data_IF_210273579623
#
_entry.id   IF_210273579623
#
_cell.length_a   1.000
_cell.length_b   1.000
_cell.length_c   1.000
_cell.angle_alpha   90.00
_cell.angle_beta   90.00
_cell.angle_gamma   90.00
#
_symmetry.space_group_name_H-M   'P 1'
#
loop_
_entity.id
_entity.type
_entity.pdbx_description
1 polymer ?
#
# COMPACT_ATOMS: atom_id res chain seq x y z
N UNK A 1 6.03 -28.36 -5.71
CA UNK A 1 7.28 -28.79 -6.55
C UNK A 1 8.11 -27.48 -6.04
N UNK A 2 8.81 -27.46 -6.28
CA UNK A 2 10.61 -26.47 -6.16
C UNK A 2 10.29 -25.79 -7.24
N UNK A 3 10.23 -24.38 -7.19
CA UNK A 3 10.82 -23.74 -7.97
C UNK A 3 11.50 -22.10 -7.16
N UNK A 4 12.32 -22.19 -6.22
CA UNK A 4 13.33 -21.59 -6.15
C UNK A 4 14.97 -21.95 -6.63
N UNK A 5 14.61 -22.02 -7.45
CA UNK A 5 16.66 -22.32 -8.22
C UNK A 5 16.24 -21.87 -9.66
N UNK A 6 16.40 -20.62 -9.67
CA UNK A 6 17.73 -20.25 -10.75
C UNK A 6 17.55 -18.47 -11.07
N UNK A 7 17.19 -17.87 -10.16
CA UNK A 7 17.95 -16.38 -10.59
C UNK A 7 19.27 -16.59 -10.41
N UNK A 8 20.03 -15.73 -11.59
CA UNK A 8 21.30 -15.51 -11.91
C UNK A 8 21.11 -14.77 -10.82
N UNK A 9 22.51 -14.93 -10.29
CA UNK A 9 23.15 -14.58 -8.75
C UNK A 9 23.26 -13.24 -9.04
N UNK A 10 23.72 -12.69 -10.26
CA UNK A 10 24.13 -11.21 -10.66
C UNK A 10 22.98 -10.12 -10.59
N UNK A 11 21.30 -10.97 -9.92
CA UNK A 11 20.25 -9.80 -10.05
C UNK A 11 19.64 -9.95 -8.88
N UNK A 12 19.74 -10.68 -7.57
CA UNK A 12 19.55 -10.62 -6.27
C UNK A 12 18.77 -9.50 -5.43
N UNK A 13 17.33 -9.12 -6.16
CA UNK A 13 16.91 -8.28 -5.12
C UNK A 13 16.50 -8.54 -4.04
N UNK A 14 17.09 -8.50 -2.93
CA UNK A 14 16.47 -8.85 -1.16
C UNK A 14 15.20 -7.51 -1.02
N UNK A 15 14.70 -8.36 -0.19
CA UNK A 15 13.07 -7.87 0.25
C UNK A 15 13.58 -6.28 1.15
N UNK A 16 14.81 -6.69 1.74
CA UNK A 16 15.63 -5.29 2.53
C UNK A 16 15.67 -3.92 1.30
N UNK A 17 16.34 -4.66 0.22
CA UNK A 17 16.42 -3.01 -0.82
C UNK A 17 15.42 -2.50 -0.78
N UNK A 18 14.05 -3.27 -1.22
CA UNK A 18 12.72 -2.50 -1.66
C UNK A 18 12.05 -1.72 -0.52
N UNK A 19 12.82 -2.33 0.67
CA UNK A 19 12.14 -1.55 2.03
C UNK A 19 12.97 -0.48 2.25
N UNK A 20 14.31 -0.65 2.03
CA UNK A 20 15.53 1.65 1.65
C UNK A 20 14.78 1.91 1.19
N UNK A 21 14.05 1.39 -0.17
CA UNK A 21 13.86 2.28 -1.03
C UNK A 21 12.40 3.22 -0.42
N UNK A 22 11.52 2.15 -0.46
CA UNK A 22 10.11 2.49 0.20
C UNK A 22 10.31 3.88 1.53
N UNK A 23 11.79 3.43 2.42
CA UNK A 23 11.96 4.09 3.74
C UNK A 23 12.06 5.95 3.16
N UNK A 24 12.96 5.32 1.93
CA UNK A 24 14.05 6.47 1.03
C UNK A 24 12.62 7.49 0.78
N UNK A 25 11.77 7.16 -0.14
CA UNK A 25 10.86 8.01 -0.73
C UNK A 25 9.92 8.42 0.79
N UNK A 26 9.68 7.50 1.78
CA UNK A 26 8.50 8.12 2.97
C UNK A 26 9.70 9.12 3.36
N UNK A 27 11.15 9.20 3.48
CA UNK A 27 12.25 10.43 3.85
C UNK A 27 11.77 11.30 3.11
N UNK A 28 11.78 11.50 1.74
CA UNK A 28 11.63 12.47 0.77
C UNK A 28 10.39 13.08 1.01
N UNK A 29 9.00 12.31 1.32
CA UNK A 29 7.67 12.97 1.58
C UNK A 29 8.04 13.84 3.28
N UNK A 30 8.50 12.89 4.00
CA UNK A 30 8.31 14.36 5.26
C UNK A 30 9.11 15.26 5.41
N UNK A 31 10.46 15.41 4.68
CA UNK A 31 11.33 16.21 4.13
C UNK A 31 11.77 16.50 2.76
N UNK A 32 11.45 17.77 2.53
CA UNK A 32 12.00 17.85 0.76
C UNK A 32 13.16 18.31 0.73
N UNK A 33 13.66 18.39 1.46
CA UNK A 33 15.21 18.80 1.43
C UNK A 33 16.19 17.76 2.08
N UNK A 34 15.66 16.26 1.84
CA UNK A 34 16.19 14.86 2.15
C UNK A 34 17.53 14.87 0.80
N UNK A 35 18.63 14.70 1.19
CA UNK A 35 19.85 14.16 0.12
C UNK A 35 19.48 12.90 -1.11
N UNK A 36 20.04 13.42 -1.76
CA UNK A 36 19.51 12.34 -3.11
C UNK A 36 21.21 10.84 -2.59
N UNK A 37 20.02 10.03 -2.19
CA UNK A 37 21.15 8.53 -1.93
C UNK A 37 21.60 7.91 -3.96
N UNK A 38 21.98 7.25 -3.48
CA UNK A 38 22.51 5.92 -4.56
C UNK A 38 22.36 4.52 -3.77
N UNK A 39 21.89 3.83 -5.33
CA UNK A 39 22.05 2.68 -4.88
C UNK A 39 22.14 1.54 -5.64
N UNK A 40 23.13 0.62 -5.53
CA UNK A 40 23.08 -0.49 -6.66
C UNK A 40 22.23 -1.12 -7.23
N UNK A 41 22.50 -1.09 -8.78
CA UNK A 41 21.01 -1.78 -9.65
C UNK A 41 20.33 -0.72 -9.31
N UNK A 42 20.10 0.41 -8.85
CA UNK A 42 18.53 1.65 -9.13
C UNK A 42 19.64 2.64 -9.33
N UNK A 43 18.69 3.53 -10.29
CA UNK A 43 18.53 5.24 -10.44
C UNK A 43 17.05 5.52 -10.32
N UNK A 44 17.03 6.87 -9.62
CA UNK A 44 15.52 8.07 -9.88
C UNK A 44 16.35 8.75 -10.61
N UNK A 45 15.29 9.04 -11.50
CA UNK A 45 15.28 9.68 -13.11
C UNK A 45 14.30 10.70 -12.56
N UNK A 46 14.89 11.92 -12.86
CA UNK A 46 13.59 13.05 -12.92
C UNK A 46 12.83 12.96 -13.89
N UNK A 47 11.58 13.10 -13.62
CA UNK A 47 10.61 13.34 -14.65
C UNK A 47 10.24 14.62 -15.23
N UNK A 48 10.06 15.15 -14.01
CA UNK A 48 9.34 16.73 -13.93
C UNK A 48 10.22 17.53 -12.63
N UNK A 49 9.68 18.93 -12.72
CA UNK A 49 9.97 19.25 -11.48
C UNK A 49 9.79 18.22 -10.04
N UNK A 50 10.33 18.23 -9.02
CA UNK A 50 9.61 17.61 -7.60
C UNK A 50 9.09 16.44 -7.72
N UNK A 51 9.43 15.61 -8.86
CA UNK A 51 8.71 14.72 -9.51
C UNK A 51 10.32 13.54 -9.99
N UNK A 52 10.41 12.20 -9.72
CA UNK A 52 11.29 11.31 -9.82
C UNK A 52 10.75 9.69 -10.00
N UNK A 53 11.32 9.27 -11.22
CA UNK A 53 10.92 7.48 -11.22
C UNK A 53 11.74 6.96 -10.75
N UNK A 54 11.68 5.49 -10.38
CA UNK A 54 12.87 4.71 -9.93
C UNK A 54 13.15 4.01 -10.92
N UNK A 55 14.26 3.60 -11.52
CA UNK A 55 14.38 2.87 -12.92
C UNK A 55 15.95 1.93 -12.08
N UNK A 56 15.28 0.65 -12.52
CA UNK A 56 16.29 -0.12 -12.36
C UNK A 56 17.43 0.03 -13.55
N UNK A 57 18.89 -0.63 -13.16
CA UNK A 57 19.91 0.18 -13.73
C UNK A 57 20.67 -1.78 -14.08
N UNK A 58 20.81 -1.67 -15.32
CA UNK A 58 21.54 -3.13 -15.82
C UNK A 58 22.48 -2.72 -17.18
N UNK A 59 23.66 -3.07 -16.74
CA UNK A 59 24.85 -3.08 -17.75
C UNK A 59 24.66 -1.48 -18.57
N UNK A 60 24.30 -0.71 -17.56
CA UNK A 60 23.92 1.07 -17.73
C UNK A 60 23.08 1.56 -18.91
N UNK A 61 22.04 0.77 -18.83
CA UNK A 61 20.93 0.76 -19.10
C UNK A 61 19.73 1.40 -18.33
N UNK A 62 19.02 2.02 -18.28
CA UNK A 62 18.04 2.58 -17.73
C UNK A 62 16.35 1.58 -17.90
N UNK A 63 15.89 1.29 -16.75
CA UNK A 63 14.39 0.74 -17.89
C UNK A 63 13.34 1.00 -16.35
N UNK A 64 12.66 1.37 -16.64
CA UNK A 64 11.56 1.84 -16.06
C UNK A 64 10.15 0.85 -16.08
N UNK A 65 9.95 0.42 -14.40
CA UNK A 65 9.07 -0.10 -14.40
C UNK A 65 7.77 0.39 -14.34
N UNK A 66 7.62 1.31 -14.52
CA UNK A 66 5.86 2.02 -14.74
C UNK A 66 6.12 1.68 -16.52
N UNK A 67 7.21 1.82 -17.46
CA UNK A 67 6.63 1.22 -18.49
C UNK A 67 7.57 0.07 -19.39
N UNK A 68 7.20 -0.69 -18.37
CA UNK A 68 8.43 -1.93 -18.62
C UNK A 68 7.98 -2.74 -19.55
N UNK A 69 7.14 -2.70 -20.70
CA UNK A 69 6.94 -3.27 -21.75
C UNK A 69 7.13 -2.23 -22.93
N UNK A 70 7.68 -0.94 -22.80
CA UNK A 70 8.00 -0.09 -23.45
C UNK A 70 9.54 -0.93 -23.74
N UNK A 71 10.22 -1.31 -22.81
CA UNK A 71 11.60 -1.98 -22.43
C UNK A 71 11.55 -3.37 -23.05
N UNK A 72 10.87 -4.07 -23.59
CA UNK A 72 10.66 -4.99 -24.23
C UNK A 72 10.15 -5.15 -25.18
N UNK A 73 11.01 -5.42 -26.28
CA UNK A 73 10.54 -5.52 -27.99
C UNK A 73 10.01 -6.43 -28.64
N UNK A 74 9.88 -7.68 -27.81
CA UNK A 74 9.23 -8.89 -27.99
C UNK A 74 7.97 -9.11 -26.84
N UNK A 75 7.20 -8.11 -26.82
CA UNK A 75 6.29 -7.73 -25.94
C UNK A 75 5.05 -8.24 -26.27
N UNK A 76 5.11 -8.37 -27.56
CA UNK A 76 3.60 -8.98 -28.48
C UNK A 76 4.03 -10.57 -28.33
N UNK A 77 5.21 -11.25 -28.68
CA UNK A 77 5.48 -12.43 -28.40
C UNK A 77 5.17 -13.10 -27.55
N UNK A 78 5.03 -12.31 -26.41
CA UNK A 78 4.98 -12.89 -24.63
C UNK A 78 3.42 -12.86 -24.77
N UNK A 79 2.76 -12.35 -25.51
CA UNK A 79 1.58 -11.63 -24.91
C UNK A 79 0.96 -13.17 -25.90
N UNK A 80 1.47 -13.53 -27.23
CA UNK A 80 0.92 -14.61 -27.96
C UNK A 80 1.38 -15.80 -26.90
N UNK A 81 2.08 -16.06 -26.56
CA UNK A 81 2.41 -17.09 -25.37
C UNK A 81 1.58 -17.13 -24.38
N UNK A 82 0.71 -16.23 -23.87
CA UNK A 82 0.27 -16.10 -22.87
C UNK A 82 -1.23 -16.55 -23.18
N UNK A 83 -1.50 -15.99 -24.33
CA UNK A 83 -2.73 -16.41 -24.82
C UNK A 83 -3.06 -17.51 -25.70
N UNK A 84 -1.77 -18.48 -26.17
CA UNK A 84 -1.70 -19.79 -26.13
C UNK A 84 -2.09 -20.42 -24.84
N UNK A 85 -1.32 -20.14 -23.82
CA UNK A 85 -1.49 -20.67 -22.69
C UNK A 85 -3.18 -20.10 -21.73
N UNK A 86 -4.03 -20.14 -22.77
CA UNK A 86 -5.49 -19.70 -22.05
C UNK A 86 -5.88 -18.42 -21.44
N UNK A 87 -4.70 -17.87 -21.18
CA UNK A 87 -4.95 -16.27 -20.70
C UNK A 87 -5.36 -15.52 -22.04
N UNK A 88 -6.68 -14.56 -21.36
CA UNK A 88 -7.07 -13.74 -22.59
C UNK A 88 -6.03 -12.76 -22.79
N UNK A 89 -6.77 -11.58 -23.63
CA UNK A 89 -6.06 -10.50 -23.69
C UNK A 89 -6.66 -9.46 -22.41
N UNK A 90 -7.88 -9.68 -22.14
CA UNK A 90 -8.31 -8.78 -21.02
C UNK A 90 -7.28 -8.98 -19.55
N UNK A 91 -6.66 -10.64 -19.74
CA UNK A 91 -5.64 -10.87 -18.66
C UNK A 91 -4.21 -10.23 -18.66
N UNK A 92 -4.23 -10.57 -20.01
CA UNK A 92 -2.99 -9.49 -20.53
C UNK A 92 -3.11 -8.09 -19.89
N UNK A 93 -3.83 -7.23 -20.43
CA UNK A 93 -3.99 -5.98 -20.20
C UNK A 93 -3.92 -5.46 -18.45
N UNK A 94 -4.63 -6.01 -17.86
CA UNK A 94 -4.82 -6.09 -16.30
C UNK A 94 -3.20 -6.70 -15.63
N UNK A 95 -2.97 -7.71 -16.03
CA UNK A 95 -1.52 -7.65 -15.72
C UNK A 95 -0.28 -6.91 -16.49
N UNK A 96 -0.57 -6.32 -17.20
CA UNK A 96 0.82 -4.95 -17.72
C UNK A 96 0.02 -3.77 -17.11
N UNK A 97 -0.82 -3.83 -16.67
CA UNK A 97 -1.56 -2.62 -15.90
C UNK A 97 -1.14 -2.51 -14.68
N UNK A 98 -1.10 -3.88 -13.78
CA UNK A 98 -0.93 -4.07 -12.59
C UNK A 98 0.49 -3.49 -12.00
N UNK A 99 1.54 -4.66 -13.36
CA UNK A 99 2.77 -4.37 -12.92
C UNK A 99 3.20 -2.93 -13.39
N UNK A 100 2.75 -2.25 -14.08
CA UNK A 100 3.20 -0.66 -14.40
C UNK A 100 2.79 -0.16 -13.18
N UNK A 101 1.62 -0.29 -12.86
CA UNK A 101 1.06 0.74 -11.20
C UNK A 101 2.21 0.11 -10.38
N UNK A 102 2.59 -1.08 -9.79
CA UNK A 102 3.30 -1.46 -8.79
C UNK A 102 4.89 -0.45 -9.06
N UNK A 103 5.37 -0.03 -10.33
CA UNK A 103 6.50 1.06 -10.05
C UNK A 103 6.40 2.82 -9.83
N UNK A 104 4.64 2.70 -9.29
CA UNK A 104 4.35 3.78 -8.67
C UNK A 104 4.66 3.95 -7.28
N UNK A 105 4.40 2.51 -6.80
CA UNK A 105 5.16 2.55 -5.13
C UNK A 105 6.24 3.27 -4.83
N UNK A 106 7.20 3.65 -5.47
CA UNK A 106 8.62 3.98 -4.98
C UNK A 106 8.97 5.43 -6.14
N UNK A 107 7.78 5.93 -6.17
CA UNK A 107 7.73 7.10 -7.63
C UNK A 107 8.07 8.36 -5.97
N UNK A 108 8.47 9.15 -6.00
CA UNK A 108 9.12 10.02 -5.36
C UNK A 108 8.23 11.84 -5.91
N UNK A 109 7.50 11.79 -4.87
CA UNK A 109 6.84 13.24 -5.56
C UNK A 109 7.01 14.28 -4.27
N UNK A 110 7.63 15.74 -4.35
CA UNK A 110 8.15 16.36 -3.39
C UNK A 110 7.11 16.77 -2.90
N UNK A 111 5.73 16.98 -3.55
CA UNK A 111 4.65 17.80 -3.12
C UNK A 111 3.78 16.80 -2.24
N UNK A 112 3.37 16.35 -0.98
CA UNK A 112 2.95 15.81 -0.84
C UNK A 112 1.50 15.69 -0.86
N UNK A 113 0.74 14.58 -0.81
CA UNK A 113 -0.24 14.08 -1.21
C UNK A 113 -1.21 13.30 -0.67
N UNK A 114 -2.76 13.56 -0.15
CA UNK A 114 -3.14 12.31 0.30
C UNK A 114 -3.21 10.87 -0.22
N UNK A 115 -2.87 10.91 -1.32
CA UNK A 115 -2.34 9.37 -2.30
C UNK A 115 -1.71 8.83 -1.67
N UNK A 116 -0.31 9.95 -1.17
CA UNK A 116 0.58 9.11 -0.62
C UNK A 116 0.54 8.60 0.66
N UNK A 117 0.00 9.15 1.04
CA UNK A 117 -0.37 8.69 2.85
C UNK A 117 -1.02 7.35 2.71
N UNK A 118 -1.73 6.97 1.49
CA UNK A 118 -2.80 5.97 1.65
C UNK A 118 -1.56 4.59 0.78
N UNK A 119 -0.67 5.32 0.29
CA UNK A 119 0.18 4.21 -0.60
C UNK A 119 1.00 3.99 0.74
N UNK A 120 1.54 4.80 1.65
CA UNK A 120 2.07 4.56 2.59
C UNK A 120 1.70 3.63 3.77
N UNK A 121 0.36 4.01 4.21
CA UNK A 121 -0.70 3.20 4.67
C UNK A 121 -0.47 1.98 4.41
N UNK A 122 -1.26 1.51 3.13
CA UNK A 122 -1.05 0.28 2.68
C UNK A 122 -0.47 -0.72 2.36
N UNK A 123 0.93 0.00 2.14
CA UNK A 123 2.31 -0.96 1.78
C UNK A 123 2.97 -1.54 3.70
N UNK A 124 2.90 -0.08 4.71
CA UNK A 124 3.21 -0.78 5.84
C UNK A 124 1.77 -1.78 6.38
N UNK A 125 0.61 -1.76 6.01
CA UNK A 125 -0.13 -2.59 6.58
C UNK A 125 0.08 -3.81 6.28
N UNK A 126 0.45 -3.78 5.06
CA UNK A 126 0.53 -4.83 3.94
C UNK A 126 2.16 -6.30 4.79
N UNK A 127 3.35 -5.40 4.40
CA UNK A 127 4.22 -5.82 4.87
C UNK A 127 4.64 -6.10 6.03
N UNK A 128 4.02 -5.50 7.33
CA UNK A 128 3.55 -6.06 8.68
C UNK A 128 2.12 -7.38 9.10
N UNK A 129 1.36 -7.20 8.29
CA UNK A 129 0.31 -7.84 8.19
C UNK A 129 0.61 -9.62 8.07
N UNK A 130 1.45 -9.66 6.96
CA UNK A 130 1.96 -10.69 6.50
C UNK A 130 2.68 -12.04 7.24
N UNK A 131 3.18 -10.99 8.12
CA UNK A 131 3.93 -11.59 9.67
C UNK A 131 3.01 -11.66 10.86
N UNK A 132 1.58 -11.20 10.67
CA UNK A 132 1.17 -11.34 11.99
C UNK A 132 0.48 -12.86 11.91
N UNK A 133 0.91 -13.60 12.91
CA UNK A 133 0.40 -15.15 13.13
C UNK A 133 -0.89 -15.02 14.06
N UNK A 134 -0.97 -13.91 15.07
CA UNK A 134 -1.97 -13.64 15.72
C UNK A 134 -3.09 -13.57 15.62
N UNK A 135 -3.28 -12.97 14.18
CA UNK A 135 -4.80 -13.13 13.35
C UNK A 135 -5.16 -14.45 13.12
N UNK A 136 -4.56 -15.14 12.60
CA UNK A 136 -5.03 -16.78 12.54
C UNK A 136 -5.70 -16.46 11.46
N UNK A 137 -6.94 -17.55 10.91
CA UNK A 137 -7.46 -17.67 9.48
C UNK A 137 -7.86 -16.78 9.26
N UNK A 138 -8.47 -15.43 9.88
CA UNK A 138 -8.56 -14.15 9.51
C UNK A 138 -7.60 -13.13 8.62
N UNK A 139 -6.37 -13.72 8.37
CA UNK A 139 -4.75 -13.35 8.22
C UNK A 139 -4.97 -12.66 6.49
N UNK A 140 -5.61 -14.31 5.99
CA UNK A 140 -5.80 -14.12 4.59
C UNK A 140 -6.99 -12.65 4.04
N UNK A 141 -8.01 -13.07 4.93
CA UNK A 141 -8.92 -11.81 4.36
C UNK A 141 -8.48 -10.68 4.28
N UNK A 142 -7.24 -10.14 5.29
CA UNK A 142 -7.31 -8.90 5.76
C UNK A 142 -6.14 -8.97 4.57
N UNK A 143 -5.24 -9.61 4.06
CA UNK A 143 -4.21 -9.33 3.48
C UNK A 143 -4.92 -9.45 1.72
N UNK A 144 -5.92 -9.37 1.48
CA UNK A 144 -6.84 -9.94 0.33
C UNK A 144 -6.88 -8.52 0.58
N UNK A 145 -8.15 -8.02 1.26
CA UNK A 145 -8.52 -6.67 1.54
C UNK A 145 -7.32 -5.06 1.25
N UNK A 146 -6.10 -5.74 1.58
CA UNK A 146 -4.86 -4.61 2.06
C UNK A 146 -5.08 -5.07 0.32
N UNK A 147 -4.41 -5.75 -0.41
CA UNK A 147 -3.97 -5.91 -1.52
C UNK A 147 -5.02 -5.65 -2.50
N UNK A 148 -6.45 -5.45 -2.95
CA UNK A 148 -7.66 -4.96 -3.45
C UNK A 148 -7.52 -3.42 -3.20
N UNK A 149 -7.78 -2.76 -2.01
CA UNK A 149 -7.05 -1.36 -1.65
C UNK A 149 -5.89 -0.97 -2.30
N UNK A 150 -4.64 -1.28 -2.05
CA UNK A 150 -3.28 -0.72 -2.93
C UNK A 150 -3.54 -0.70 -4.38
N UNK A 151 -3.98 -1.70 -4.87
CA UNK A 151 -4.96 -1.80 -6.14
C UNK A 151 -5.59 -0.75 -6.54
N UNK A 152 -6.54 -0.09 -5.80
CA UNK A 152 -7.40 0.86 -6.30
C UNK A 152 -6.87 1.77 -6.07
N UNK A 153 -6.13 1.94 -5.23
CA UNK A 153 -5.04 3.40 -4.68
C UNK A 153 -4.09 3.54 -5.78
N UNK A 154 -4.14 2.64 -6.14
CA UNK A 154 -2.72 2.61 -7.94
C UNK A 154 -3.85 2.70 -9.40
N UNK A 155 -4.95 3.11 -8.53
CA UNK A 155 -5.75 3.69 -10.34
C UNK A 155 -6.46 2.22 -11.04
N UNK A 156 -6.26 1.82 -10.26
CA UNK A 156 -6.76 0.35 -11.17
C UNK A 156 -8.47 -0.03 -10.86
N UNK A 157 -9.16 0.27 -12.07
CA UNK A 157 -10.63 -0.13 -11.62
C UNK A 157 -11.19 -1.42 -11.02
N UNK A 158 -12.50 -1.26 -10.31
CA UNK A 158 -13.09 -2.40 -9.34
C UNK A 158 -13.07 -3.74 -10.05
N UNK A 159 -12.94 -3.98 -11.48
CA UNK A 159 -13.34 -4.77 -12.56
C UNK A 159 -11.90 -5.53 -12.51
N UNK A 160 -10.68 -4.63 -12.14
CA UNK A 160 -9.38 -5.40 -12.59
C UNK A 160 -8.82 -5.70 -10.97
N UNK A 161 -9.24 -5.00 -10.22
CA UNK A 161 -8.26 -5.22 -8.79
C UNK A 161 -9.29 -5.95 -7.80
N UNK A 162 -10.32 -6.63 -7.86
CA UNK A 162 -11.35 -7.50 -6.98
C UNK A 162 -10.43 -8.76 -7.75
N UNK A 163 -9.93 -9.23 -8.93
CA UNK A 163 -9.89 -10.00 -9.38
C UNK A 163 -8.74 -10.94 -8.31
N UNK A 164 -7.66 -10.13 -7.58
CA UNK A 164 -6.92 -10.28 -6.96
C UNK A 164 -6.90 -10.80 -5.45
N UNK A 165 -6.52 -11.92 -4.93
CA UNK A 165 -6.94 -12.65 -3.44
C UNK A 165 -5.03 -12.98 -2.96
N UNK A 166 -4.96 -12.95 -1.54
CA UNK A 166 -4.26 -13.13 -1.31
C UNK A 166 -4.06 -14.35 -0.40
N UNK A 167 -3.34 -15.60 -0.31
CA UNK A 167 -3.66 -16.46 0.87
C UNK A 167 -1.67 -17.02 1.27
N UNK A 168 -1.23 -17.93 1.72
CA UNK A 168 -0.45 -18.62 2.26
C UNK A 168 0.24 -19.06 0.70
N UNK A 169 -0.11 -18.86 -0.11
CA UNK A 169 0.99 -19.07 -1.33
C UNK A 169 1.18 -17.96 -2.04
N UNK A 170 0.58 -16.75 -1.47
CA UNK A 170 0.80 -15.78 -2.34
C UNK A 170 0.18 -14.74 -2.97
N UNK A 171 0.33 -14.25 -3.44
CA UNK A 171 -0.73 -13.39 -4.05
C UNK A 171 -1.64 -13.74 -5.66
N UNK A 172 -2.83 -14.32 -5.70
CA UNK A 172 -3.64 -15.10 -6.42
C UNK A 172 -4.37 -13.95 -7.67
N UNK A 173 -4.39 -14.63 -8.93
CA UNK A 173 -5.18 -13.84 -9.97
C UNK A 173 -5.90 -14.83 -10.52
N UNK A 174 -7.34 -14.04 -10.52
CA UNK A 174 -8.93 -14.78 -10.68
C UNK A 174 -8.56 -14.55 -12.84
N UNK A 175 -8.22 -15.63 -13.42
CA UNK A 175 -8.22 -15.30 -15.18
C UNK A 175 -9.44 -15.74 -15.59
N UNK A 176 -9.82 -14.73 -16.29
CA UNK A 176 -11.17 -15.99 -17.43
C UNK A 176 -11.71 -16.60 -17.74
N UNK A 177 -10.55 -17.70 -18.32
CA UNK A 177 -10.58 -19.31 -18.65
C UNK A 177 -9.69 -19.77 -17.67
N UNK A 178 -8.80 -20.04 -16.38
CA UNK A 178 -7.99 -20.89 -16.16
C UNK A 178 -8.37 -20.90 -14.42
N UNK A 179 -9.14 -19.86 -13.72
CA UNK A 179 -9.55 -19.89 -12.34
C UNK A 179 -8.61 -19.33 -12.04
N UNK A 180 -8.25 -19.22 -10.71
CA UNK A 180 -7.01 -18.20 -10.01
C UNK A 180 -5.90 -19.38 -10.26
N UNK A 181 -4.63 -18.25 -10.62
CA UNK A 181 -3.14 -18.17 -11.16
C UNK A 181 -2.00 -17.72 -10.34
N UNK A 182 -0.99 -18.25 -9.38
CA UNK A 182 -0.40 -17.42 -8.82
C UNK A 182 0.40 -16.82 -9.83
N UNK A 183 0.35 -14.97 -9.48
CA UNK A 183 0.79 -14.05 -9.97
C UNK A 183 2.62 -14.44 -10.67
N UNK A 184 3.37 -14.73 -9.35
CA UNK A 184 4.68 -15.19 -9.78
C UNK A 184 4.53 -16.17 -10.63
N UNK A 185 3.85 -17.14 -11.43
CA UNK A 185 3.63 -18.03 -11.99
C UNK A 185 3.77 -17.09 -13.58
N UNK A 186 2.82 -16.39 -13.71
CA UNK A 186 2.34 -14.92 -14.64
C UNK A 186 3.67 -14.54 -15.10
N UNK A 187 4.64 -14.12 -14.11
CA UNK A 187 6.19 -13.20 -14.02
C UNK A 187 7.03 -13.97 -14.52
N UNK A 188 6.59 -15.03 -13.77
CA UNK A 188 7.47 -16.10 -14.87
C UNK A 188 7.30 -16.66 -16.62
N UNK A 189 6.03 -17.13 -16.85
CA UNK A 189 5.95 -17.10 -18.10
C UNK A 189 6.17 -15.34 -19.09
N UNK A 190 6.11 -14.68 -18.20
CA UNK A 190 6.13 -13.54 -18.84
C UNK A 190 7.29 -12.66 -19.25
N UNK A 191 8.55 -13.21 -17.76
CA UNK A 191 9.87 -12.68 -18.21
C UNK A 191 11.28 -13.59 -18.19
N UNK A 192 10.90 -14.86 -17.57
CA UNK A 192 12.04 -15.44 -17.34
C UNK A 192 12.25 -16.45 -18.60
N UNK A 193 11.50 -16.62 -19.06
CA UNK A 193 11.46 -18.15 -20.40
C UNK A 193 12.45 -17.40 -21.23
N UNK A 194 12.74 -16.55 -22.01
CA UNK A 194 13.58 -15.49 -22.99
C UNK A 194 14.87 -14.81 -22.62
N UNK A 195 15.05 -14.69 -20.96
CA UNK A 195 16.08 -14.68 -20.18
C UNK A 195 17.48 -13.99 -20.95
N UNK A 196 16.55 -12.69 -21.16
CA UNK A 196 17.66 -11.31 -21.48
C UNK A 196 17.97 -10.70 -20.11
N UNK A 197 18.96 -9.42 -20.27
CA UNK A 197 19.11 -9.34 -19.31
C UNK A 197 17.88 -8.01 -18.80
N UNK A 198 17.24 -7.35 -19.91
CA UNK A 198 16.42 -6.68 -19.15
C UNK A 198 14.79 -7.19 -18.90
N UNK A 199 14.80 -8.45 -19.59
CA UNK A 199 13.81 -9.28 -19.02
C UNK A 199 14.15 -10.19 -17.66
N UNK A 200 14.61 -10.17 -17.36
CA UNK A 200 15.57 -11.02 -15.79
C UNK A 200 15.39 -9.72 -14.95
N UNK A 201 15.50 -8.89 -15.36
CA UNK A 201 16.09 -7.70 -14.19
C UNK A 201 14.30 -7.45 -13.97
N UNK A 202 13.69 -7.25 -14.93
CA UNK A 202 12.17 -6.68 -14.42
C UNK A 202 11.39 -7.84 -13.44
N UNK A 203 11.61 -9.54 -14.07
CA UNK A 203 10.85 -10.51 -13.41
C UNK A 203 11.84 -10.82 -12.00
N UNK A 204 12.82 -10.01 -11.85
CA UNK A 204 13.60 -10.30 -10.77
C UNK A 204 12.88 -9.44 -9.54
N UNK A 205 12.80 -7.88 -9.93
CA UNK A 205 12.13 -6.43 -9.37
C UNK A 205 10.45 -7.10 -8.78
N UNK A 206 9.89 -7.88 -9.90
CA UNK A 206 8.77 -7.92 -9.28
C UNK A 206 8.16 -9.03 -8.98
N UNK A 207 9.03 -9.83 -9.02
CA UNK A 207 8.98 -11.01 -8.17
C UNK A 207 9.27 -10.55 -6.62
N UNK A 208 10.80 -10.00 -6.39
CA UNK A 208 11.08 -9.39 -5.19
C UNK A 208 9.85 -8.33 -4.76
N UNK A 209 9.10 -7.82 -4.85
CA UNK A 209 8.41 -7.19 -4.71
C UNK A 209 7.14 -7.70 -4.19
N UNK A 210 6.19 -8.66 -5.03
CA UNK A 210 5.72 -9.65 -4.58
C UNK A 210 6.01 -10.49 -3.07
N UNK A 211 7.47 -10.74 -2.89
CA UNK A 211 7.51 -10.93 -2.00
C UNK A 211 8.05 -10.34 -0.49
N UNK A 212 8.36 -8.83 -0.81
CA UNK A 212 8.17 -7.92 -0.25
C UNK A 212 6.69 -7.61 0.46
N UNK A 213 5.79 -7.75 -0.07
CA UNK A 213 4.20 -6.83 -0.06
C UNK A 213 3.78 -8.28 0.93
N UNK A 214 4.00 -9.56 0.08
CA UNK A 214 2.82 -10.56 0.42
C UNK A 214 3.30 -11.90 1.20
N UNK A 215 4.93 -12.12 0.87
CA UNK A 215 5.07 -13.17 1.46
C UNK A 215 5.95 -13.25 2.84
N UNK A 216 5.49 -14.02 3.57
CA UNK A 216 5.87 -14.38 5.20
C UNK A 216 7.87 -14.34 5.26
N UNK A 217 8.59 -13.56 5.91
CA UNK A 217 9.77 -13.07 5.72
C UNK A 217 10.16 -13.70 7.36
N UNK A 218 9.44 -12.86 8.31
CA UNK A 218 9.31 -13.03 9.92
C UNK A 218 9.99 -11.90 10.39
N UNK A 219 10.24 -11.06 9.28
CA UNK A 219 10.88 -9.56 9.76
C UNK A 219 10.11 -8.69 10.27
N UNK A 220 10.59 -7.71 10.83
CA UNK A 220 10.08 -6.35 11.55
C UNK A 220 9.83 -5.35 11.03
N UNK A 221 9.00 -4.42 9.99
CA UNK A 221 9.30 -3.55 8.82
C UNK A 221 8.82 -2.40 9.95
N UNK A 222 9.21 -2.54 11.01
CA UNK A 222 8.99 -0.79 11.84
C UNK A 222 9.91 0.47 11.27
N UNK A 223 9.59 1.63 11.36
CA UNK A 223 9.92 2.51 10.79
C UNK A 223 10.52 2.84 12.48
N UNK A 224 11.37 3.88 12.62
CA UNK A 224 11.89 4.40 14.43
C UNK A 224 11.72 5.68 14.05
N UNK A 225 10.23 6.33 14.34
CA UNK A 225 9.81 7.73 14.43
C UNK A 225 10.07 7.67 16.31
N UNK A 226 10.09 8.87 16.62
CA UNK A 226 10.59 9.32 17.58
C UNK A 226 9.26 10.07 18.33
N UNK A 227 8.32 8.75 18.61
CA UNK A 227 6.73 9.45 18.97
C UNK A 227 6.04 8.12 19.95
N UNK A 228 5.38 8.21 21.01
CA UNK A 228 5.34 7.23 21.57
C UNK A 228 3.69 6.61 21.28
N UNK A 229 3.55 7.20 20.22
CA UNK A 229 1.99 6.43 19.77
C UNK A 229 2.47 5.80 18.30
N UNK A 230 4.01 5.57 18.02
CA UNK A 230 4.21 5.02 17.17
C UNK A 230 3.85 3.22 16.48
N UNK A 231 4.35 2.84 17.85
CA UNK A 231 4.00 0.97 17.76
C UNK A 231 2.25 0.95 17.16
N UNK A 232 1.45 1.85 17.79
CA UNK A 232 0.07 1.65 17.34
C UNK A 232 -0.42 1.75 15.99
N UNK A 233 1.00 1.97 14.85
CA UNK A 233 0.57 2.41 13.33
C UNK A 233 0.32 0.88 13.10
N UNK A 234 1.42 -0.10 13.53
CA UNK A 234 1.27 -0.99 13.08
C UNK A 234 0.10 -2.54 13.63
N UNK A 235 -0.67 -3.22 12.13
CA UNK A 235 -1.16 -4.05 12.48
C UNK A 235 -1.77 -5.12 14.01
N UNK A 236 -0.36 -5.46 14.32
CA UNK A 236 -0.40 -6.47 15.39
C UNK A 236 -0.62 -5.80 16.87
N UNK A 237 -0.07 -4.58 16.80
CA UNK A 237 -0.07 -3.93 18.49
C UNK A 237 -1.68 -3.29 18.25
N UNK A 238 -1.89 -2.17 16.89
CA UNK A 238 -3.63 -2.25 16.78
C UNK A 238 -4.54 -2.88 16.96
N UNK A 239 -4.48 -3.98 16.67
CA UNK A 239 -5.75 -4.90 16.43
C UNK A 239 -5.47 -5.82 17.99
N UNK A 240 -4.55 -5.88 18.73
CA UNK A 240 -4.29 -6.67 19.80
C UNK A 240 -5.07 -5.77 20.96
N UNK A 241 -4.54 -4.39 20.62
CA UNK A 241 -5.39 -3.20 21.47
C UNK A 241 -6.82 -2.99 21.07
N UNK A 242 -7.01 -3.37 19.81
CA UNK A 242 -8.70 -3.01 19.74
C UNK A 242 -9.50 -4.39 19.95
N UNK A 243 -8.71 -5.41 20.04
CA UNK A 243 -9.72 -6.67 20.45
C UNK A 243 -9.64 -6.86 21.86
N UNK A 244 -9.30 -6.54 23.01
CA UNK A 244 -9.19 -6.61 23.98
C UNK A 244 -9.82 -5.63 24.57
N UNK A 245 -11.19 -5.10 25.20
CA UNK A 245 -11.36 -4.23 26.06
C UNK A 245 -11.27 -3.68 27.16
N UNK A 246 -10.32 -4.00 27.88
CA UNK A 246 -9.74 -3.15 28.86
C UNK A 246 -8.39 -2.30 28.10
N UNK A 247 -8.12 -2.64 26.55
CA UNK A 247 -7.00 -2.01 26.42
C UNK A 247 -7.54 -0.99 25.04
N UNK A 248 -8.65 -1.22 24.53
CA UNK A 248 -9.84 -0.40 23.70
C UNK A 248 -9.46 1.23 23.99
N UNK A 249 -10.47 1.23 24.96
CA UNK A 249 -10.37 2.39 25.59
C UNK A 249 -9.35 3.69 25.60
N UNK A 250 -8.07 2.58 25.75
CA UNK A 250 -6.89 3.25 26.08
C UNK A 250 -6.59 3.50 24.68
N UNK A 251 -6.41 2.77 23.65
CA UNK A 251 -6.57 2.60 22.03
C UNK A 251 -7.38 4.23 21.48
N UNK A 252 -8.55 4.18 21.96
CA UNK A 252 -9.74 5.67 21.43
C UNK A 252 -8.78 6.57 21.92
N UNK A 253 -8.54 6.53 23.37
CA UNK A 253 -8.15 7.96 24.01
C UNK A 253 -6.80 8.86 23.61
N UNK A 254 -5.94 8.14 22.33
CA UNK A 254 -4.74 8.32 21.12
C UNK A 254 -5.89 9.35 20.14
N UNK A 255 -6.93 9.52 19.99
CA UNK A 255 -7.06 9.60 19.30
C UNK A 255 -7.08 11.74 19.70
N UNK A 256 -7.04 11.69 21.06
CA UNK A 256 -6.68 13.11 21.62
C UNK A 256 -5.37 13.44 21.03
N UNK A 257 -4.53 12.79 21.26
CA UNK A 257 -2.98 13.11 20.25
C UNK A 257 -3.07 13.76 19.23
N UNK A 258 -3.82 12.75 18.09
CA UNK A 258 -4.29 12.60 16.99
C UNK A 258 -4.54 13.90 16.51
N UNK A 259 -5.15 14.55 17.11
CA UNK A 259 -5.85 16.38 16.62
C UNK A 259 -5.09 17.44 17.54
N UNK A 260 -3.68 16.90 18.14
CA UNK A 260 -3.08 18.02 18.87
C UNK A 260 -2.14 18.91 17.89
N UNK A 261 -2.27 20.12 18.22
CA UNK A 261 -1.89 20.79 17.16
C UNK A 261 -0.29 21.51 17.18
N UNK A 262 0.25 20.72 17.92
CA UNK A 262 1.76 21.11 18.40
C UNK A 262 2.48 19.85 17.64
N UNK A 263 2.23 19.29 16.54
CA UNK A 263 2.94 18.26 16.03
C UNK A 263 3.58 18.37 15.46
N UNK A 264 4.87 17.26 15.33
CA UNK A 264 5.66 17.75 14.22
C UNK A 264 5.71 17.10 12.54
N UNK A 265 6.21 16.95 11.63
CA UNK A 265 5.64 15.71 10.60
C UNK A 265 5.56 14.77 10.60
N UNK A 266 6.70 14.11 11.64
CA UNK A 266 6.85 12.61 12.17
C UNK A 266 5.29 12.30 12.79
N UNK A 267 4.91 13.05 13.58
CA UNK A 267 3.54 13.04 14.52
C UNK A 267 2.39 12.95 13.84
N UNK A 268 2.59 14.20 13.02
CA UNK A 268 1.40 14.10 11.73
C UNK A 268 1.52 12.82 10.69
N UNK A 269 2.56 12.24 10.37
CA UNK A 269 2.38 11.00 9.67
C UNK A 269 1.97 9.93 10.63
N UNK A 270 2.22 9.74 11.76
CA UNK A 270 1.52 8.81 12.56
C UNK A 270 0.20 8.83 12.90
N UNK A 271 -0.32 10.40 12.76
CA UNK A 271 -1.68 10.56 13.02
C UNK A 271 -2.52 9.91 12.33
N UNK A 272 -1.95 10.13 10.88
CA UNK A 272 -2.51 10.38 9.52
C UNK A 272 -2.81 9.18 9.40
N UNK A 273 -1.41 7.55 9.85
CA UNK A 273 -1.50 6.47 9.98
C UNK A 273 -2.82 5.61 10.73
N UNK A 274 -2.53 6.55 12.25
CA UNK A 274 -3.32 5.64 13.18
C UNK A 274 -4.90 6.05 12.99
N UNK A 275 -5.30 7.34 12.28
CA UNK A 275 -6.98 7.19 11.65
C UNK A 275 -7.38 6.72 10.94
N UNK A 276 -6.55 6.75 9.32
CA UNK A 276 -6.26 4.97 8.65
C UNK A 276 -6.78 3.54 9.28
N UNK A 277 -5.72 3.33 10.64
CA UNK A 277 -6.06 2.22 11.05
C UNK A 277 -7.47 1.95 11.74
N UNK A 278 -8.30 3.47 12.28
CA UNK A 278 -9.67 3.53 12.61
C UNK A 278 -10.50 3.03 11.58
N UNK A 279 -10.38 3.87 10.43
CA UNK A 279 -10.89 3.34 9.04
C UNK A 279 -11.10 1.70 8.85
N UNK A 280 -9.96 1.29 8.35
CA UNK A 280 -9.59 0.18 8.33
C UNK A 280 -10.36 -0.68 9.03
N UNK A 281 -9.58 -1.00 9.75
CA UNK A 281 -9.66 -2.37 11.37
C UNK A 281 -11.38 -2.16 12.23
N UNK A 282 -11.63 -1.22 12.39
CA UNK A 282 -12.30 -0.78 12.97
C UNK A 282 -13.86 -0.16 12.59
N UNK A 283 -13.85 0.88 11.66
CA UNK A 283 -14.98 0.99 11.19
C UNK A 283 -15.60 0.74 9.82
N UNK A 284 -14.53 0.23 9.01
CA UNK A 284 -14.84 -0.71 7.76
C UNK A 284 -15.94 -1.59 7.37
N UNK A 285 -16.09 -1.95 8.64
CA UNK A 285 -16.85 -3.32 8.08
C UNK A 285 -18.44 -3.04 9.34
N UNK A 286 -18.11 -2.24 10.02
CA UNK A 286 -19.38 -1.69 11.36
C UNK A 286 -19.02 -0.22 11.14
N UNK A 287 -19.54 0.27 10.42
CA UNK A 287 -19.70 1.90 10.53
C UNK A 287 -20.26 2.21 12.46
N UNK A 288 -21.02 2.10 12.41
CA UNK A 288 -21.91 1.68 13.56
C UNK A 288 -20.88 2.02 14.94
N UNK A 289 -19.82 1.06 14.72
CA UNK A 289 -18.39 1.30 15.64
C UNK A 289 -18.31 3.11 16.06
N UNK A 290 -18.44 3.82 15.50
CA UNK A 290 -18.43 5.10 15.43
C UNK A 290 -18.70 5.82 16.85
N UNK A 291 -19.89 5.33 17.17
CA UNK A 291 -20.58 5.48 18.72
C UNK A 291 -19.80 4.97 19.84
N UNK A 292 -19.32 3.99 20.18
CA UNK A 292 -17.94 3.85 21.04
C UNK A 292 -16.89 4.74 21.15
N UNK A 293 -16.54 5.30 19.71
CA UNK A 293 -15.63 6.00 19.96
C UNK A 293 -16.12 7.64 20.65
N UNK A 294 -17.58 7.92 20.32
CA UNK A 294 -18.26 8.89 20.93
C UNK A 294 -18.21 8.99 22.47
N UNK A 295 -18.68 7.68 22.99
CA UNK A 295 -18.42 7.67 23.96
C UNK A 295 -17.46 7.52 24.92
N UNK A 296 -16.02 7.45 24.17
CA UNK A 296 -14.96 8.04 24.65
C UNK A 296 -14.32 9.53 24.88
N UNK A 297 -14.70 9.93 24.12
CA UNK A 297 -14.27 11.68 23.44
C UNK A 297 -15.71 12.32 23.68
N UNK A 298 -14.75 13.88 23.91
CA UNK A 298 -15.47 15.12 24.65
C UNK A 298 -16.05 15.56 22.26
N UNK A 299 -17.21 16.24 22.73
CA UNK A 299 -18.24 16.48 21.32
C UNK A 299 -16.94 16.65 20.09
N UNK A 300 -16.06 18.02 20.47
CA UNK A 300 -15.51 18.94 19.83
C UNK A 300 -14.17 18.03 19.40
N UNK A 301 -13.50 16.98 20.64
CA UNK A 301 -12.92 15.99 19.63
C UNK A 301 -13.24 15.04 18.69
N UNK A 302 -14.51 14.42 18.85
CA UNK A 302 -15.41 13.70 18.40
C UNK A 302 -15.86 14.25 16.43
N UNK A 303 -16.34 15.41 17.14
CA UNK A 303 -16.64 16.33 15.79
C UNK A 303 -15.32 16.50 14.64
N UNK A 304 -14.54 16.95 15.42
CA UNK A 304 -12.92 16.71 14.31
C UNK A 304 -12.57 15.05 13.70
N UNK A 305 -12.54 14.02 14.66
CA UNK A 305 -12.49 12.71 14.13
C UNK A 305 -13.41 12.44 13.50
N UNK A 306 -14.52 12.58 12.83
CA UNK A 306 -15.59 12.10 11.95
C UNK A 306 -15.75 12.87 11.10
N UNK A 307 -14.99 14.08 10.89
CA UNK A 307 -14.74 15.06 9.90
C UNK A 307 -13.52 14.42 9.40
N UNK A 308 -12.91 14.54 9.91
CA UNK A 308 -11.06 13.81 9.30
C UNK A 308 -11.32 12.48 8.97
N UNK A 309 -12.29 11.67 9.59
CA UNK A 309 -12.79 10.20 8.80
C UNK A 309 -13.19 10.41 7.47
N UNK A 310 -14.64 11.24 7.41
CA UNK A 310 -14.66 11.29 5.98
C UNK A 310 -14.06 12.15 4.82
N UNK A 311 -13.10 12.98 5.51
CA UNK A 311 -12.44 13.92 4.42
C UNK A 311 -11.25 13.03 4.07
N UNK A 312 -10.79 12.09 4.85
CA UNK A 312 -10.05 10.71 4.01
C UNK A 312 -10.28 10.16 3.14
N UNK A 313 -11.81 10.18 3.20
CA UNK A 313 -12.34 8.99 1.72
C UNK A 313 -11.15 7.97 1.34
N UNK A 314 -10.77 7.36 2.50
CA UNK A 314 -9.95 6.02 2.55
C UNK A 314 -11.00 4.97 1.57
N UNK A 315 -12.45 4.54 2.57
CA UNK A 315 -13.05 3.34 2.20
C UNK A 315 -14.68 3.52 2.81
N UNK A 316 -14.65 5.19 3.47
CA UNK A 316 -16.01 4.79 4.57
C UNK A 316 -16.30 6.37 3.88
N UNK A 317 -17.17 7.02 3.49
CA UNK A 317 -17.66 8.40 3.25
C UNK A 317 -18.91 8.19 4.31
N UNK A 318 -19.32 9.97 3.96
CA UNK A 318 -20.44 10.44 4.96
C UNK A 318 -21.93 9.68 5.25
N UNK A 319 -22.60 9.16 3.77
CA UNK A 319 -23.73 8.05 3.57
C UNK A 319 -23.43 7.46 5.05
N UNK A 320 -21.94 6.27 5.11
CA UNK A 320 -22.27 5.33 6.07
C UNK A 320 -22.73 5.90 7.46
N UNK A 321 -22.70 6.62 7.68
CA UNK A 321 -23.05 7.26 9.13
C UNK A 321 -24.64 7.89 9.26
N UNK A 322 -25.26 7.62 8.23
CA UNK A 322 -26.88 7.96 8.43
C UNK A 322 -27.47 7.08 9.29
N UNK A 323 -28.49 7.38 10.05
CA UNK A 323 -29.23 7.08 10.38
C UNK A 323 -28.56 6.66 11.80
N UNK A 324 -27.50 7.24 12.40
CA UNK A 324 -26.49 6.56 13.62
C UNK A 324 -27.26 7.87 14.35
N UNK A 325 -28.20 8.86 14.42
CA UNK A 325 -28.04 9.91 15.05
C UNK A 325 -27.13 10.79 15.12
N UNK A 326 -26.19 10.87 14.20
CA UNK A 326 -25.28 12.07 13.86
C UNK A 326 -25.32 12.87 12.94
N UNK A 327 -26.50 13.41 12.97
CA UNK A 327 -26.75 13.93 12.15
C UNK A 327 -26.61 15.33 12.14
N UNK A 328 -26.90 15.56 13.74
CA UNK A 328 -25.91 17.24 14.37
C UNK A 328 -24.32 17.59 14.12
N UNK A 329 -23.30 15.96 13.85
CA UNK A 329 -22.22 16.33 13.24
C UNK A 329 -22.29 16.58 12.01
N UNK A 330 -23.04 15.72 11.53
CA UNK A 330 -22.84 15.94 9.70
C UNK A 330 -22.99 16.73 9.17
N UNK A 331 -23.91 17.73 9.91
CA UNK A 331 -24.32 19.13 9.43
C UNK A 331 -22.99 20.26 9.30
N UNK A 332 -22.79 19.76 10.33
CA UNK A 332 -21.53 20.64 10.57
C UNK A 332 -19.83 20.39 9.51
N UNK A 333 -19.67 19.26 9.31
CA UNK A 333 -18.88 18.87 8.57
C UNK A 333 -19.08 19.41 6.88
N UNK A 334 -18.37 20.44 6.46
CA UNK A 334 -17.64 21.12 4.84
C UNK A 334 -17.01 20.09 4.57
N UNK A 335 -17.26 19.67 3.00
CA UNK A 335 -16.34 19.31 2.33
C UNK A 335 -15.87 20.16 1.25
N UNK A 336 -14.64 20.64 1.34
CA UNK A 336 -13.88 21.33 0.40
C UNK A 336 -13.18 20.59 -0.48
N UNK A 337 -13.43 21.10 -1.93
CA UNK A 337 -12.85 19.66 -2.75
C UNK A 337 -10.96 19.64 -3.20
N UNK A 338 -10.29 20.84 -2.35
CA UNK A 338 -8.85 21.19 -2.34
C UNK A 338 -8.00 20.68 -1.25
N UNK A 339 -8.05 20.51 -0.17
CA UNK A 339 -7.64 20.44 0.90
C UNK A 339 -7.36 18.91 1.22
N UNK A 340 -7.02 17.77 1.11
CA UNK A 340 -6.67 16.19 1.60
C UNK A 340 -5.91 15.80 2.13
N UNK A 341 -4.18 16.81 2.13
CA UNK A 341 -3.09 16.42 2.63
C UNK A 341 -2.96 16.69 4.43
N UNK A 342 -3.44 17.66 5.01
CA UNK A 342 -3.33 18.24 6.05
C UNK A 342 -4.81 18.19 7.03
N UNK A 343 -5.77 17.54 6.61
CA UNK A 343 -6.58 16.96 7.13
C UNK A 343 -7.27 17.05 8.78
N UNK A 344 -5.92 17.09 9.69
CA UNK A 344 -5.83 17.25 10.97
C UNK A 344 -5.96 18.27 11.60
N UNK A 345 -5.09 19.33 10.88
CA UNK A 345 -4.26 20.68 11.33
C UNK A 345 -5.76 22.00 10.26
N UNK A 346 -6.58 21.11 9.50
CA UNK A 346 -7.70 22.74 9.38
C UNK A 346 -7.84 23.29 9.87
N UNK A 347 -8.18 24.64 10.25
CA UNK A 347 -8.54 25.34 10.84
C UNK A 347 -9.68 26.13 10.29
#
# INVERSE_FOLDING_TARGET
MKVITMLVKKYIISGSDLFDLFNYKLSCFLNTRNKTRRWKGYSYIKWEEGVFDLNLVVNKLKLDPIRWFDHLPDIEERKKVMLESKFTDNDFECIKTVLSRFGYLFKIQKKQSDKDYHLFFFVMQLINMKNNKSVGERRNEFMTSLCQQLLCELFLCYEDFSRFSVDDDGVLFETENIGFVNLVDILNLLFLEKKTDGSCAFGTFYTSLLVFLFASDNKKYHLNFDDKNEKFIYPEVFMEHLNDEAKKNKLFSLINDVFNLSQSSNEIFISNMLLMNYIFYFLKCEPKNILQIKHCLNDDVFLRFIEAVIKRRLIIGRHHFNDLGLDGYLLKIQLNETQFYNILHEK
#
